data_IF_571424937249
#
_entry.id   IF_571424937249
#
_cell.length_a   1.000
_cell.length_b   1.000
_cell.length_c   1.000
_cell.angle_alpha   90.00
_cell.angle_beta   90.00
_cell.angle_gamma   90.00
#
_symmetry.space_group_name_H-M   'P 1'
#
loop_
_entity.id
_entity.type
_entity.pdbx_description
1 polymer ?
#
# COMPACT_ATOMS: atom_id res chain seq x y z
N UNK A 1 2.77 2.46 19.07
CA UNK A 1 1.63 1.88 18.33
C UNK A 1 0.84 2.76 17.08
N UNK A 2 0.98 1.98 16.10
CA UNK A 2 0.18 2.45 14.92
C UNK A 2 -0.52 1.77 14.42
N UNK A 3 -2.00 2.40 13.63
CA UNK A 3 -2.55 1.42 12.93
C UNK A 3 -2.27 0.86 11.46
N UNK A 4 -2.71 -0.09 11.66
CA UNK A 4 -2.75 -1.07 10.57
C UNK A 4 -3.40 -0.56 8.77
N UNK A 5 -2.66 -0.44 8.01
CA UNK A 5 -3.05 -0.26 6.93
C UNK A 5 -4.04 -1.16 5.94
N UNK A 6 -5.04 -1.00 5.26
CA UNK A 6 -5.88 -2.74 4.40
C UNK A 6 -6.18 -1.75 2.68
N UNK A 7 -6.20 -2.45 2.23
CA UNK A 7 -6.43 -2.40 0.63
C UNK A 7 -7.83 -1.18 0.83
N UNK A 8 -7.98 -0.24 -0.25
CA UNK A 8 -8.47 0.84 0.19
C UNK A 8 -8.65 2.16 1.13
N UNK A 9 -7.95 1.90 1.53
CA UNK A 9 -7.30 2.62 2.82
C UNK A 9 -6.76 4.03 2.10
N UNK A 10 -6.56 5.05 2.35
CA UNK A 10 -6.28 6.59 1.53
C UNK A 10 -4.79 6.63 1.51
N UNK A 11 -4.53 7.89 0.99
CA UNK A 11 -3.25 8.61 1.59
C UNK A 11 -3.53 10.02 1.83
N UNK A 12 -2.64 10.19 1.62
CA UNK A 12 -2.31 12.33 1.76
C UNK A 12 -2.51 12.92 0.63
N UNK A 13 -2.27 12.32 -0.30
CA UNK A 13 -2.78 12.89 -1.76
C UNK A 13 -3.94 12.88 -1.92
N UNK A 14 -4.84 12.22 -1.14
CA UNK A 14 -6.29 11.34 -1.92
C UNK A 14 -6.16 10.48 -3.03
N UNK A 15 -5.04 9.68 -2.55
CA UNK A 15 -5.07 8.45 -3.49
C UNK A 15 -4.87 7.31 -2.18
N UNK A 16 -4.99 5.65 -2.94
CA UNK A 16 -5.47 4.91 -2.33
C UNK A 16 -4.74 3.74 -2.13
N UNK A 17 -4.77 2.46 -1.37
CA UNK A 17 -3.89 1.24 -1.56
C UNK A 17 -4.90 0.44 -2.87
N UNK A 18 -4.23 -0.11 -3.85
CA UNK A 18 -4.82 -0.62 -4.85
C UNK A 18 -5.40 -2.22 -5.00
N UNK A 19 -4.16 -2.71 -3.82
CA UNK A 19 -4.21 -4.46 -3.83
C UNK A 19 -3.52 -4.65 -2.77
N UNK A 20 -3.69 -5.56 -2.14
CA UNK A 20 -2.86 -5.87 -0.58
C UNK A 20 -2.64 -7.57 -0.67
N UNK A 21 -2.32 -8.24 0.75
CA UNK A 21 -2.31 -9.45 0.75
C UNK A 21 -3.15 -10.27 0.71
N UNK A 22 -2.87 -11.73 -0.28
CA UNK A 22 -4.21 -12.69 -0.28
C UNK A 22 -4.20 -13.47 0.95
N UNK A 23 -3.72 -13.39 1.92
CA UNK A 23 -3.76 -14.24 2.82
C UNK A 23 -4.06 -13.61 4.53
N UNK A 24 -3.95 -12.48 4.87
CA UNK A 24 -4.59 -11.56 5.55
C UNK A 24 -5.28 -10.64 5.12
N UNK A 25 -6.62 -10.71 6.27
CA UNK A 25 -7.80 -9.97 6.32
C UNK A 25 -8.29 -10.04 7.93
N UNK A 26 -8.83 -8.06 7.61
CA UNK A 26 -9.23 -7.55 8.81
C UNK A 26 -10.37 -6.87 7.86
N UNK A 27 -11.44 -7.10 8.77
CA UNK A 27 -12.89 -6.31 8.43
C UNK A 27 -13.19 -6.31 7.17
N UNK A 28 -12.91 -7.82 6.17
CA UNK A 28 -13.26 -8.42 5.08
C UNK A 28 -12.70 -7.59 4.16
N UNK A 29 -11.29 -6.91 4.50
CA UNK A 29 -10.44 -6.37 3.85
C UNK A 29 -9.17 -7.05 3.61
N UNK A 30 -8.35 -6.79 2.94
CA UNK A 30 -6.65 -7.46 2.50
C UNK A 30 -5.66 -6.31 3.17
N UNK A 31 -4.73 -7.04 4.68
CA UNK A 31 -3.94 -6.39 4.87
C UNK A 31 -2.79 -5.36 4.10
N UNK A 32 -2.05 -4.68 4.20
CA UNK A 32 -1.24 -3.72 3.37
C UNK A 32 -0.42 -4.24 3.72
N UNK A 33 1.05 -4.02 2.92
CA UNK A 33 2.32 -4.95 2.87
C UNK A 33 3.31 -3.79 2.17
N UNK A 34 4.57 -3.78 2.24
CA UNK A 34 5.83 -2.80 1.79
C UNK A 34 5.34 -3.95 0.46
N UNK A 35 5.28 -2.88 -0.64
CA UNK A 35 5.61 -2.89 -2.09
C UNK A 35 4.30 -3.05 -2.77
N UNK A 36 3.44 -3.13 -2.12
CA UNK A 36 1.92 -2.97 -2.59
C UNK A 36 1.20 -1.88 -2.89
N UNK A 37 0.69 -2.21 -4.32
CA UNK A 37 0.61 -0.70 -5.46
C UNK A 37 -0.50 0.04 -4.77
N UNK A 38 -0.36 1.20 -5.08
CA UNK A 38 -0.90 2.33 -4.45
C UNK A 38 -1.67 3.42 -5.42
N UNK A 39 -2.79 4.08 -6.05
CA UNK A 39 -2.30 5.13 -6.53
C UNK A 39 -2.43 6.29 -6.83
N UNK A 40 -1.82 7.07 -7.09
CA UNK A 40 -1.62 8.76 -6.73
C UNK A 40 -2.21 9.57 -7.74
N UNK A 41 -3.37 10.42 -7.13
CA UNK A 41 -3.72 11.42 -8.29
C UNK A 41 -2.60 12.62 -8.30
N UNK A 42 -2.31 13.01 -7.65
CA UNK A 42 -1.13 14.03 -7.61
C UNK A 42 0.13 13.83 -8.71
N UNK A 43 0.49 12.78 -9.33
CA UNK A 43 1.62 12.50 -10.03
C UNK A 43 0.57 11.41 -11.31
N UNK A 44 -0.48 10.71 -11.11
CA UNK A 44 -1.12 10.38 -12.23
C UNK A 44 -0.45 8.82 -12.01
N UNK A 45 -0.06 8.39 -11.50
CA UNK A 45 0.80 7.22 -11.57
C UNK A 45 0.29 6.17 -10.23
N UNK A 46 1.02 4.91 -10.42
CA UNK A 46 0.91 3.97 -9.56
C UNK A 46 2.20 3.29 -9.04
N UNK A 47 1.99 4.14 -7.89
CA UNK A 47 3.06 4.05 -6.98
C UNK A 47 3.25 2.68 -5.83
N UNK A 48 3.83 2.79 -4.70
CA UNK A 48 4.22 1.35 -4.33
C UNK A 48 4.14 1.71 -2.57
N UNK A 49 3.67 0.75 -1.05
CA UNK A 49 4.23 1.23 -0.72
C UNK A 49 5.54 0.99 0.33
N UNK A 50 6.50 1.74 0.18
CA UNK A 50 8.08 2.12 0.54
C UNK A 50 8.30 1.46 2.13
N UNK A 51 7.63 1.47 3.37
CA UNK A 51 7.50 1.48 4.62
C UNK A 51 6.64 0.16 5.07
N UNK A 52 6.86 -0.44 6.51
CA UNK A 52 6.52 -1.43 6.74
C UNK A 52 6.84 -1.13 7.74
N UNK A 53 5.75 -2.08 9.24
CA UNK A 53 6.23 -2.15 10.64
C UNK A 53 6.79 -3.52 11.05
N UNK A 54 8.42 -3.44 11.42
CA UNK A 54 8.97 -4.87 11.49
C UNK A 54 7.99 -5.97 12.78
N UNK A 55 7.73 -5.09 13.52
CA UNK A 55 6.49 -5.71 14.71
C UNK A 55 5.51 -6.11 14.29
N UNK A 56 4.91 -6.43 12.53
CA UNK A 56 3.61 -6.95 11.94
C UNK A 56 4.31 -7.28 10.66
N UNK A 57 4.34 -8.74 10.77
CA UNK A 57 4.68 -9.33 9.45
C UNK A 57 3.44 -10.17 8.62
N UNK A 58 3.24 -10.24 7.11
CA UNK A 58 2.51 -10.93 6.44
C UNK A 58 3.30 -12.05 5.68
N UNK A 59 3.27 -12.97 5.87
CA UNK A 59 4.42 -13.98 4.32
C UNK A 59 5.71 -13.19 4.41
N UNK A 60 6.27 -12.78 5.20
CA UNK A 60 7.98 -12.23 5.39
C UNK A 60 8.16 -11.00 4.91
N UNK A 61 6.84 -10.42 4.60
CA UNK A 61 6.65 -8.99 4.34
C UNK A 61 6.38 -8.16 5.73
N UNK A 62 7.20 -6.87 5.77
CA UNK A 62 6.42 -6.15 7.09
C UNK A 62 4.69 -5.30 6.25
N UNK A 63 3.88 -5.30 6.70
CA UNK A 63 2.85 -4.68 7.31
C UNK A 63 2.90 -3.08 6.82
N UNK A 64 2.17 -2.47 6.32
CA UNK A 64 2.15 -0.88 6.51
C UNK A 64 1.16 -0.83 7.68
N UNK A 65 1.62 0.70 7.75
CA UNK A 65 0.75 1.15 9.34
C UNK A 65 0.68 2.67 8.79
N UNK A 66 -0.56 3.25 9.84
CA UNK A 66 -0.34 4.79 9.15
C UNK A 66 1.02 5.58 9.45
N UNK A 67 0.82 6.54 8.48
CA UNK A 67 2.03 7.63 7.87
C UNK A 67 2.73 6.69 7.07
N UNK A 68 3.29 5.48 7.29
CA UNK A 68 4.00 4.95 6.30
C UNK A 68 4.35 5.86 4.78
N UNK A 69 5.48 5.55 4.39
CA UNK A 69 5.75 6.68 3.10
C UNK A 69 5.07 5.99 1.83
N UNK A 70 4.99 6.48 0.87
CA UNK A 70 4.70 5.62 -0.41
C UNK A 70 5.52 6.40 -1.82
N UNK A 71 6.25 5.50 -1.98
CA UNK A 71 7.24 5.69 -3.62
C UNK A 71 6.40 5.90 -4.74
N UNK A 72 6.16 6.96 -5.31
CA UNK A 72 5.43 7.36 -6.61
C UNK A 72 5.92 8.24 -7.08
N UNK A 73 5.74 8.73 -8.05
CA UNK A 73 6.43 10.17 -8.68
C UNK A 73 6.66 11.80 -8.46
N UNK A 74 5.68 11.06 -7.07
CA UNK A 74 6.13 12.91 -6.04
C UNK A 74 6.85 12.70 -5.34
N UNK A 75 7.32 14.16 -4.63
CA UNK A 75 9.05 14.08 -3.99
C UNK A 75 8.99 13.26 -3.10
N UNK A 76 9.87 12.75 -2.56
CA UNK A 76 9.89 11.22 -1.19
C UNK A 76 9.23 12.22 0.20
N UNK A 77 8.50 11.44 0.96
CA UNK A 77 7.83 11.58 1.56
C UNK A 77 6.95 12.70 1.67
N UNK A 78 6.11 13.08 0.34
CA UNK A 78 5.28 13.86 0.44
C UNK A 78 3.92 13.09 0.32
N UNK A 79 3.87 11.58 0.27
CA UNK A 79 2.97 10.69 0.22
C UNK A 79 2.52 10.01 1.33
N UNK A 80 1.40 9.89 2.29
CA UNK A 80 1.95 8.80 3.36
C UNK A 80 0.79 8.52 3.62
N UNK A 81 0.44 7.01 3.94
CA UNK A 81 -0.91 6.36 4.49
C UNK A 81 -1.37 6.70 5.27
N UNK A 82 -2.99 6.78 5.51
CA UNK A 82 -3.73 6.49 5.94
C UNK A 82 -4.82 5.77 6.40
N UNK A 83 -4.50 4.89 7.40
CA UNK A 83 -5.69 4.00 8.03
C UNK A 83 -7.35 4.52 8.02
N UNK A 84 -8.25 3.63 7.50
CA UNK A 84 -9.40 3.96 8.31
C UNK A 84 -10.20 3.76 9.12
N UNK A 85 -9.55 2.69 9.83
CA UNK A 85 -9.54 1.54 11.18
C UNK A 85 -8.81 2.39 12.26
N UNK A 86 -9.42 1.95 13.38
CA UNK A 86 -8.75 2.56 15.24
C UNK A 86 -8.35 1.58 15.86
N UNK A 87 -9.06 0.25 15.59
CA UNK A 87 -9.35 -1.19 15.93
C UNK A 87 -7.64 -1.88 16.64
N UNK A 88 -6.69 -2.07 15.16
CA UNK A 88 -6.40 -2.83 15.09
C UNK A 88 -4.65 -2.08 14.28
N UNK A 89 -3.87 -2.73 15.85
CA UNK A 89 -2.46 -1.52 15.58
C UNK A 89 -1.08 -2.69 15.26
N UNK A 90 -0.41 -2.84 15.12
CA UNK A 90 1.58 -2.96 15.17
C UNK A 90 1.91 -2.47 16.48
N UNK A 91 2.69 -3.75 17.30
CA UNK A 91 2.88 -3.23 18.81
C UNK A 91 3.72 -1.95 18.91
N UNK A 92 5.17 -1.57 17.53
CA UNK A 92 5.33 -0.53 18.03
C UNK A 92 5.27 0.68 16.93
N UNK A 93 5.48 1.77 17.30
CA UNK A 93 5.27 2.83 16.13
C UNK A 93 7.21 2.65 15.36
N UNK A 94 7.19 1.63 14.24
CA UNK A 94 8.74 1.71 14.05
C UNK A 94 8.44 1.38 12.56
N UNK A 95 9.39 2.04 11.74
CA UNK A 95 9.18 1.68 9.88
C UNK A 95 10.36 1.01 9.31
N UNK A 96 10.98 -0.07 8.71
CA UNK A 96 11.81 -0.34 7.70
C UNK A 96 11.43 -0.01 6.87
N UNK A 97 12.44 0.51 6.39
CA UNK A 97 12.52 0.85 4.26
C UNK A 97 12.36 -0.60 3.74
N UNK A 98 11.68 -0.84 2.52
CA UNK A 98 11.61 -1.54 1.34
C UNK A 98 12.85 -1.82 0.82
N UNK A 99 13.93 -2.97 0.46
CA UNK A 99 14.90 -3.16 0.11
C UNK A 99 15.11 -2.39 -1.43
N UNK A 100 16.61 -2.17 -1.99
CA UNK A 100 16.48 -1.84 -3.30
C UNK A 100 15.71 -2.80 -4.45
N UNK A 101 15.83 -4.23 -3.78
CA UNK A 101 15.43 -5.43 -4.97
C UNK A 101 13.97 -5.22 -4.59
N UNK A 102 13.25 -5.42 -3.23
CA UNK A 102 11.89 -5.47 -3.46
C UNK A 102 11.20 -4.01 -3.62
N UNK A 103 11.75 -3.34 -3.98
CA UNK A 103 11.44 -1.56 -4.50
C UNK A 103 11.55 -2.13 -6.43
N UNK A 104 12.35 -2.27 -6.95
CA UNK A 104 12.45 -2.42 -8.31
C UNK A 104 11.11 -3.65 -9.03
N UNK A 105 10.99 -4.30 -8.07
CA UNK A 105 10.13 -5.74 -8.16
C UNK A 105 8.49 -4.78 -7.99
N UNK A 106 8.46 -4.19 -7.25
CA UNK A 106 7.46 -3.26 -6.83
C UNK A 106 6.97 -2.18 -7.98
N UNK A 107 8.30 -1.08 -8.37
CA UNK A 107 7.87 -0.59 -9.35
C UNK A 107 7.54 -1.49 -11.09
N UNK A 108 7.90 -2.47 -11.45
CA UNK A 108 7.92 -3.25 -12.25
C UNK A 108 6.45 -3.84 -12.41
N UNK A 109 5.49 -4.24 -11.13
CA UNK A 109 4.35 -4.34 -10.91
C UNK A 109 3.36 -3.33 -11.11
N UNK A 110 3.97 -2.08 -10.32
CA UNK A 110 3.03 -0.81 -10.29
C UNK A 110 2.65 -0.56 -12.25
N UNK A 111 3.67 -0.96 -12.79
CA UNK A 111 3.96 -0.16 -14.39
C UNK A 111 3.03 -1.50 -15.08
N UNK A 112 3.17 -2.98 -14.87
CA UNK A 112 2.42 -3.61 -15.21
C UNK A 112 0.83 -3.48 -14.83
N UNK A 113 0.37 -3.68 -14.05
CA UNK A 113 -0.96 -3.08 -13.44
C UNK A 113 -1.26 -1.91 -13.61
N UNK A 114 -0.46 -0.36 -13.77
CA UNK A 114 -1.13 0.51 -14.89
C UNK A 114 -1.42 0.07 -16.22
N UNK A 115 -0.57 -0.71 -16.83
CA UNK A 115 -1.36 -1.00 -18.11
C UNK A 115 -2.39 -1.79 -17.74
N UNK A 116 -2.68 -2.87 -16.99
CA UNK A 116 -4.03 -3.71 -17.09
C UNK A 116 -5.41 -3.27 -16.92
N UNK A 117 -5.12 -2.04 -16.07
CA UNK A 117 -5.76 -0.79 -15.48
C UNK A 117 -6.34 -0.24 -16.89
N UNK A 118 -5.13 0.40 -17.59
CA UNK A 118 -5.65 1.11 -19.17
C UNK A 118 -6.34 0.35 -20.05
N UNK A 119 -5.96 -0.97 -20.72
CA UNK A 119 -6.08 -2.25 -21.35
C UNK A 119 -7.58 -2.34 -20.77
N UNK A 120 -8.31 -2.56 -19.70
CA UNK A 120 -9.15 -3.34 -18.88
C UNK A 120 -9.07 -4.27 -18.88
N UNK A 121 -7.93 -4.97 -18.63
CA UNK A 121 -7.63 -6.64 -18.88
C UNK A 121 -7.85 -7.03 -17.22
N UNK A 122 -7.72 -5.93 -16.45
CA UNK A 122 -7.83 -6.33 -14.72
C UNK A 122 -8.65 -5.27 -14.02
N UNK A 123 -9.32 -5.28 -13.46
CA UNK A 123 -9.94 -3.97 -12.55
C UNK A 123 -9.97 -4.79 -10.98
N UNK A 124 -9.18 -3.91 -9.99
CA UNK A 124 -8.58 -4.02 -8.74
C UNK A 124 -10.28 -4.31 -7.41
N UNK A 125 -10.58 -4.99 -6.69
CA UNK A 125 -11.23 -5.12 -5.71
C UNK A 125 -11.97 -3.97 -5.08
N UNK A 126 -11.12 -3.28 -4.66
CA UNK A 126 -11.50 -2.03 -4.71
C UNK A 126 -12.31 -1.04 -5.54
N UNK A 127 -12.29 -1.13 -6.66
CA UNK A 127 -12.71 -0.41 -7.83
C UNK A 127 -14.04 -1.30 -8.24
N UNK A 128 -14.17 -2.33 -8.01
CA UNK A 128 -15.57 -3.30 -8.74
C UNK A 128 -16.70 -2.52 -8.17
N UNK A 129 -17.95 -2.56 -8.27
CA UNK A 129 -19.51 -2.37 -7.69
C UNK A 129 -19.66 -2.90 -6.69
N UNK A 130 -20.10 -2.24 -5.65
CA UNK A 130 -20.57 -3.44 -4.68
C UNK A 130 -22.18 -3.74 -4.50
#
# INVERSE_FOLDING_TARGET
>A
MSFIVREGDLTTTGGFVLSASASEVIDLRRVARMGDPVWCPACGEIGFIAQGNPTYVDDLVAVATQSHEVACGCPPGSNRLTASQQDIQADMDAAVTISTERASTARLNAEQLARSLRDGSYTPEVLRPR
#
